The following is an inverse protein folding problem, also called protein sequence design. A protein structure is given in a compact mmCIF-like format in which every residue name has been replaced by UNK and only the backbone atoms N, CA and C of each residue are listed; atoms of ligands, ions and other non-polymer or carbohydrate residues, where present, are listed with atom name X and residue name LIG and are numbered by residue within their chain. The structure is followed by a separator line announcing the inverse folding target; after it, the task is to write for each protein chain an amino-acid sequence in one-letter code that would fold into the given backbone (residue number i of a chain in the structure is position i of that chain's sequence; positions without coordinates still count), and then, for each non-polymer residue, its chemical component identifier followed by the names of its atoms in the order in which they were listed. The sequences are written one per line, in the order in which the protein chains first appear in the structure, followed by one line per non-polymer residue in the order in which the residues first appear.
data_IF_253114576565
#
_entry.id   IF_253114576565
#
_cell.length_a   1.000
_cell.length_b   1.000
_cell.length_c   1.000
_cell.angle_alpha   90.00
_cell.angle_beta   90.00
_cell.angle_gamma   90.00
#
_symmetry.space_group_name_H-M   'P 1'
#
loop_
_entity.id
_entity.type
_entity.pdbx_description
1 polymer ?
#
# COMPACT_ATOMS: atom_id res chain seq x y z
N UNK A 1 -56.45 -2.31 -16.51
CA UNK A 1 -55.13 -1.68 -17.77
C UNK A 1 -54.48 -2.09 -17.33
N UNK A 2 -53.52 -3.93 -17.47
CA UNK A 2 -53.34 -3.75 -19.05
C UNK A 2 -52.16 -3.57 -19.45
N UNK A 3 -50.77 -4.14 -19.55
CA UNK A 3 -50.09 -5.10 -19.70
C UNK A 3 -48.77 -4.64 -19.46
N UNK A 4 -47.88 -5.76 -18.83
CA UNK A 4 -46.96 -6.79 -19.39
C UNK A 4 -45.70 -6.47 -19.68
N UNK A 5 -45.04 -7.10 -19.38
CA UNK A 5 -43.35 -7.44 -19.91
C UNK A 5 -42.11 -7.98 -19.08
N UNK A 6 -42.60 -9.19 -19.01
CA UNK A 6 -41.89 -10.57 -19.39
C UNK A 6 -40.46 -10.52 -18.96
N UNK A 7 -39.84 -10.87 -18.42
CA UNK A 7 -39.51 -12.27 -18.23
C UNK A 7 -38.46 -13.11 -19.69
N UNK A 8 -37.50 -13.48 -19.19
CA UNK A 8 -36.97 -15.23 -19.74
C UNK A 8 -35.53 -15.27 -19.70
N UNK A 9 -35.03 -16.55 -18.60
CA UNK A 9 -33.87 -16.91 -18.41
C UNK A 9 -33.96 -18.12 -18.33
N UNK A 10 -34.17 -19.19 -19.10
CA UNK A 10 -33.83 -20.19 -19.56
C UNK A 10 -33.33 -20.95 -20.96
N UNK A 11 -32.15 -21.31 -20.72
CA UNK A 11 -31.58 -22.00 -21.60
C UNK A 11 -31.76 -23.62 -21.24
N UNK A 12 -32.57 -24.00 -21.77
CA UNK A 12 -33.06 -25.75 -22.02
C UNK A 12 -31.74 -26.45 -22.45
N UNK A 13 -31.17 -27.73 -21.60
CA UNK A 13 -30.40 -28.59 -22.21
C UNK A 13 -31.40 -29.53 -23.45
N UNK A 14 -30.37 -29.50 -24.02
CA UNK A 14 -30.93 -30.89 -25.06
C UNK A 14 -30.56 -31.88 -26.02
N UNK A 15 -30.11 -32.91 -25.24
CA UNK A 15 -29.53 -33.76 -25.40
C UNK A 15 -30.61 -35.12 -26.17
N UNK A 16 -30.48 -35.40 -27.31
CA UNK A 16 -30.57 -36.75 -27.92
C UNK A 16 -30.23 -37.04 -29.21
N UNK A 17 -29.56 -38.20 -29.15
CA UNK A 17 -28.70 -39.49 -30.02
C UNK A 17 -29.94 -39.50 -31.43
N UNK A 18 -29.16 -40.00 -32.00
CA UNK A 18 -29.43 -41.10 -33.65
C UNK A 18 -28.77 -41.37 -34.51
N UNK A 19 -27.47 -42.12 -34.03
CA UNK A 19 -27.55 -44.25 -34.79
C UNK A 19 -27.12 -43.74 -36.30
N UNK A 20 -26.34 -44.17 -36.63
CA UNK A 20 -26.26 -45.07 -38.03
C UNK A 20 -24.65 -46.57 -37.43
N UNK A 21 -25.61 -47.15 -37.99
CA UNK A 21 -24.88 -48.42 -37.79
C UNK A 21 -23.43 -48.29 -39.12
N UNK A 22 -22.25 -48.81 -39.03
CA UNK A 22 -21.63 -50.27 -38.53
C UNK A 22 -20.96 -50.50 -39.97
N UNK A 23 -19.49 -50.78 -40.00
CA UNK A 23 -18.70 -51.93 -40.51
C UNK A 23 -17.31 -51.62 -40.39
N UNK A 24 -16.70 -52.16 -39.61
CA UNK A 24 -14.96 -52.15 -40.08
C UNK A 24 -14.34 -52.16 -38.86
N UNK A 25 -13.56 -52.79 -38.02
CA UNK A 25 -12.33 -53.36 -36.99
C UNK A 25 -11.53 -52.93 -38.06
N UNK A 26 -10.15 -52.83 -38.26
CA UNK A 26 -9.31 -53.19 -37.56
C UNK A 26 -8.27 -52.11 -36.34
N UNK A 27 -7.92 -52.42 -35.13
CA UNK A 27 -6.23 -51.91 -34.81
C UNK A 27 -5.61 -50.90 -35.25
N UNK A 28 -4.91 -49.89 -33.98
CA UNK A 28 -3.51 -49.85 -33.10
C UNK A 28 -3.38 -48.18 -33.65
N UNK A 29 -3.02 -47.56 -33.30
CA UNK A 29 -2.29 -47.28 -31.36
C UNK A 29 -2.67 -45.74 -31.32
N UNK A 30 -2.17 -45.90 -29.82
CA UNK A 30 -2.93 -43.81 -29.54
C UNK A 30 -1.20 -43.19 -30.03
N UNK A 31 -2.07 -41.75 -30.03
CA UNK A 31 -1.24 -40.69 -30.67
C UNK A 31 -1.75 -39.68 -29.09
N UNK A 32 -0.25 -39.58 -28.98
CA UNK A 32 -0.13 -38.67 -27.67
C UNK A 32 -0.73 -37.09 -27.54
N UNK A 33 -1.79 -36.47 -27.15
CA UNK A 33 -2.21 -34.91 -27.60
C UNK A 33 -1.07 -34.35 -26.37
N UNK A 34 -0.67 -33.50 -27.44
CA UNK A 34 0.50 -32.37 -27.23
C UNK A 34 -0.63 -31.78 -26.16
N UNK A 35 -0.27 -31.33 -24.65
CA UNK A 35 -0.72 -30.43 -23.86
C UNK A 35 -0.16 -29.45 -24.43
N UNK A 36 -0.44 -27.97 -25.02
CA UNK A 36 -0.32 -26.99 -24.94
C UNK A 36 -0.10 -26.64 -23.57
N UNK A 37 0.81 -26.78 -22.93
CA UNK A 37 0.78 -25.32 -21.77
C UNK A 37 1.07 -23.73 -21.96
N UNK A 38 -0.06 -23.57 -22.05
CA UNK A 38 -0.62 -21.96 -22.00
C UNK A 38 -0.03 -21.38 -20.95
N UNK A 39 1.47 -21.12 -20.81
CA UNK A 39 2.73 -20.19 -20.32
C UNK A 39 1.70 -18.59 -19.87
N UNK A 40 1.00 -18.52 -19.36
CA UNK A 40 0.30 -17.29 -18.42
C UNK A 40 1.63 -16.71 -17.97
N UNK A 41 2.79 -16.61 -18.31
CA UNK A 41 3.74 -15.76 -17.44
C UNK A 41 3.05 -14.15 -16.42
N UNK A 42 2.60 -14.54 -15.80
CA UNK A 42 1.80 -13.75 -14.98
C UNK A 42 2.88 -12.56 -14.76
N UNK A 43 2.78 -11.47 -15.57
CA UNK A 43 3.87 -10.42 -15.45
C UNK A 43 3.69 -9.92 -13.94
N UNK A 44 4.93 -10.18 -13.72
CA UNK A 44 5.36 -9.60 -12.12
C UNK A 44 5.24 -8.28 -12.48
N UNK A 45 3.83 -7.79 -11.99
CA UNK A 45 3.54 -6.28 -11.76
C UNK A 45 4.59 -5.84 -11.11
N UNK A 46 5.56 -4.66 -12.04
CA UNK A 46 6.58 -3.56 -11.49
C UNK A 46 6.60 -4.03 -9.80
N UNK A 47 7.69 -4.04 -8.78
CA UNK A 47 7.37 -4.27 -7.34
C UNK A 47 7.26 -2.10 -7.23
N UNK A 48 5.82 -2.18 -6.73
CA UNK A 48 5.75 -0.76 -6.69
C UNK A 48 7.07 -0.22 -5.80
N UNK A 49 7.54 0.61 -6.50
CA UNK A 49 8.55 1.77 -5.65
C UNK A 49 7.51 2.53 -4.28
N UNK A 50 8.26 2.05 -3.35
CA UNK A 50 7.74 1.88 -1.88
C UNK A 50 8.12 3.49 -1.98
N UNK A 51 7.24 4.64 -1.68
CA UNK A 51 6.84 6.06 -1.70
C UNK A 51 7.46 6.49 0.13
N UNK A 52 8.41 7.40 0.17
CA UNK A 52 8.84 7.83 1.43
C UNK A 52 9.18 9.15 1.69
N UNK A 53 9.59 9.80 3.09
CA UNK A 53 10.01 10.77 3.28
C UNK A 53 10.75 11.54 2.43
N UNK A 54 10.59 12.72 1.62
CA UNK A 54 11.40 13.53 0.48
C UNK A 54 10.59 13.19 -0.72
N UNK A 55 10.83 12.09 -0.97
CA UNK A 55 9.94 11.59 -2.15
C UNK A 55 8.54 12.63 -2.44
N UNK A 56 8.54 12.55 -3.85
CA UNK A 56 6.94 14.05 -4.53
C UNK A 56 5.66 13.38 -4.29
N UNK A 57 4.67 13.96 -4.51
CA UNK A 57 3.30 13.69 -4.51
C UNK A 57 3.20 12.60 -5.73
N UNK A 58 3.50 12.63 -6.62
CA UNK A 58 3.56 11.82 -7.57
C UNK A 58 3.82 10.24 -7.77
N UNK A 59 4.92 10.10 -7.10
CA UNK A 59 5.32 9.09 -6.46
C UNK A 59 4.68 8.32 -5.31
N UNK A 60 4.08 8.68 -4.71
CA UNK A 60 3.11 8.74 -3.27
C UNK A 60 2.03 8.53 -4.29
N UNK A 61 1.48 9.44 -5.43
CA UNK A 61 -0.06 8.76 -6.02
C UNK A 61 0.51 7.40 -6.65
N UNK A 62 1.44 7.34 -7.37
CA UNK A 62 1.70 5.75 -7.93
C UNK A 62 1.92 4.96 -6.84
N UNK A 63 2.24 4.83 -5.66
CA UNK A 63 2.09 3.88 -4.83
C UNK A 63 1.12 3.62 -4.47
N UNK A 64 0.55 4.37 -3.86
CA UNK A 64 -1.05 4.18 -2.99
C UNK A 64 -2.27 5.08 -3.74
N UNK A 65 -1.95 4.90 -4.70
CA UNK A 65 -3.42 5.40 -5.43
C UNK A 65 -3.56 6.46 -4.93
N UNK A 66 -4.59 7.70 -5.57
CA UNK A 66 -5.04 9.20 -5.66
C UNK A 66 -5.68 9.51 -3.88
N UNK A 67 -4.81 10.22 -3.35
CA UNK A 67 -5.11 10.51 -2.20
C UNK A 67 -6.37 11.05 -2.31
N UNK A 68 -7.07 11.10 -0.80
CA UNK A 68 -8.07 11.35 -0.12
C UNK A 68 -7.29 13.11 0.41
N UNK A 69 -8.46 13.97 0.92
CA UNK A 69 -8.26 14.79 1.91
C UNK A 69 -8.37 16.20 1.01
N UNK A 70 -8.76 17.24 1.50
CA UNK A 70 -9.76 18.61 0.64
C UNK A 70 -8.43 19.66 1.08
N UNK A 71 -7.68 19.90 1.64
CA UNK A 71 -6.54 20.82 1.73
C UNK A 71 -5.89 20.39 0.31
N UNK A 72 -4.78 21.75 0.26
CA UNK A 72 -3.63 21.92 -0.29
C UNK A 72 -2.41 20.71 0.15
N UNK A 73 -1.76 21.23 1.34
CA UNK A 73 -0.96 20.46 1.80
C UNK A 73 -0.96 19.11 2.21
N UNK A 74 -2.26 18.77 3.00
CA UNK A 74 -2.33 17.62 3.98
C UNK A 74 -3.07 16.32 2.52
N UNK A 75 -2.49 15.16 2.84
CA UNK A 75 -3.14 14.54 1.77
C UNK A 75 -2.98 12.69 2.48
N UNK A 76 -3.88 12.18 2.70
CA UNK A 76 -4.49 10.79 3.23
C UNK A 76 -4.41 9.87 1.95
N UNK A 77 -3.72 8.45 2.76
CA UNK A 77 -3.39 6.89 1.43
C UNK A 77 -3.97 6.04 2.40
N UNK A 78 -4.08 5.00 2.07
CA UNK A 78 -4.26 3.97 3.33
C UNK A 78 -5.69 3.58 3.48
N UNK A 79 -7.04 4.18 3.47
CA UNK A 79 -8.09 4.57 4.37
C UNK A 79 -7.64 5.72 5.45
N UNK A 80 -7.34 6.37 5.36
CA UNK A 80 -6.93 7.43 6.29
C UNK A 80 -5.77 7.10 7.66
N UNK A 81 -5.05 5.70 7.03
CA UNK A 81 -4.22 5.29 8.71
C UNK A 81 -2.85 6.23 8.03
N UNK A 82 -2.77 6.63 6.35
CA UNK A 82 -1.21 7.60 6.31
C UNK A 82 -1.30 8.63 6.11
N UNK A 83 -1.18 9.58 6.93
CA UNK A 83 -1.35 11.28 6.56
C UNK A 83 -0.07 11.78 6.41
N UNK A 84 0.03 12.73 4.81
CA UNK A 84 1.33 12.70 4.70
C UNK A 84 1.16 14.90 4.54
N UNK A 85 2.08 15.01 4.59
CA UNK A 85 2.24 17.26 4.33
C UNK A 85 3.25 17.10 3.30
N UNK A 86 2.68 17.83 2.00
CA UNK A 86 3.89 18.28 1.27
C UNK A 86 3.68 19.70 0.89
N UNK A 87 5.60 19.84 0.98
CA UNK A 87 5.72 20.97 0.90
C UNK A 87 6.80 21.17 -0.05
N UNK A 88 6.87 22.28 -0.64
CA UNK A 88 7.60 22.63 -1.97
C UNK A 88 7.13 21.10 -3.07
N UNK A 89 6.64 20.52 -3.27
CA UNK A 89 6.16 19.41 -3.48
C UNK A 89 6.70 18.09 -3.47
N UNK A 90 7.57 18.02 -2.17
CA UNK A 90 8.16 16.93 -1.36
C UNK A 90 7.20 16.48 -0.26
N UNK A 91 7.10 15.48 0.34
CA UNK A 91 6.71 14.61 1.82
C UNK A 91 7.31 15.10 2.43
N UNK A 92 7.70 16.21 3.39
CA UNK A 92 8.05 16.61 4.69
C UNK A 92 7.47 15.99 6.21
N UNK A 93 6.47 15.29 5.95
CA UNK A 93 5.93 14.99 7.22
C UNK A 93 4.92 13.46 6.91
N UNK A 94 5.60 12.24 7.70
CA UNK A 94 4.38 11.19 7.46
C UNK A 94 3.76 11.16 8.79
N UNK A 95 2.15 10.77 9.10
CA UNK A 95 1.60 10.32 9.95
C UNK A 95 0.92 8.86 9.73
N UNK A 96 1.84 8.14 10.77
CA UNK A 96 0.86 6.86 10.76
C UNK A 96 0.18 6.37 12.22
N UNK A 97 -0.99 6.64 11.88
CA UNK A 97 -2.14 6.35 12.71
C UNK A 97 -3.45 4.92 12.61
N UNK A 98 -3.96 4.59 13.77
CA UNK A 98 -5.03 4.11 13.43
C UNK A 98 -6.22 4.39 13.89
N UNK A 99 -6.70 5.17 13.14
CA UNK A 99 -8.19 5.93 13.35
C UNK A 99 -9.09 4.49 13.85
N UNK A 100 -9.51 3.63 13.56
CA UNK A 100 -10.18 2.76 14.11
C UNK A 100 -9.86 1.96 15.29
N UNK A 101 -8.43 2.20 16.20
CA UNK A 101 -8.19 1.38 16.94
C UNK A 101 -7.20 0.40 16.70
N UNK A 102 -6.40 0.07 17.37
CA UNK A 102 -4.80 -0.97 16.93
C UNK A 102 -5.10 -2.09 16.39
N UNK A 103 -6.37 -2.70 15.94
CA UNK A 103 -6.54 -3.84 15.60
C UNK A 103 -5.75 -4.19 14.38
N UNK A 104 -4.95 -3.39 13.91
CA UNK A 104 -3.65 -3.84 12.87
C UNK A 104 -2.98 -3.21 13.29
N UNK A 105 -1.26 -3.79 13.12
CA UNK A 105 -0.16 -3.36 13.67
C UNK A 105 0.34 -2.67 12.15
N UNK A 106 0.62 -1.09 12.75
CA UNK A 106 0.93 0.11 11.45
C UNK A 106 1.82 -0.82 10.85
N UNK A 107 1.88 -0.53 9.29
CA UNK A 107 3.29 -0.21 8.81
C UNK A 107 4.44 -0.08 9.63
N UNK A 108 5.13 -0.89 9.09
CA UNK A 108 6.50 -0.58 9.73
C UNK A 108 7.22 0.98 9.54
N UNK A 109 7.28 1.61 10.15
CA UNK A 109 7.87 2.87 9.83
C UNK A 109 8.80 2.65 8.94
N UNK A 110 9.90 1.97 9.12
CA UNK A 110 11.03 1.72 7.91
C UNK A 110 10.80 2.01 6.53
N UNK A 111 9.62 1.37 6.47
CA UNK A 111 8.98 1.17 5.14
C UNK A 111 8.68 2.78 4.33
N UNK A 112 8.69 3.60 5.37
CA UNK A 112 8.59 5.12 4.88
C UNK A 112 9.79 6.04 5.55
N UNK A 113 11.13 5.93 5.23
CA UNK A 113 11.77 6.68 5.55
C UNK A 113 13.01 6.32 4.70
N UNK A 114 14.04 7.24 3.91
CA UNK A 114 14.95 6.84 2.60
C UNK A 114 15.84 5.72 3.32
N UNK A 115 16.13 5.47 2.49
CA UNK A 115 17.06 3.54 2.66
C UNK A 115 18.16 3.52 2.97
N UNK A 116 19.07 4.92 2.76
CA UNK A 116 20.10 5.52 3.75
C UNK A 116 19.97 6.65 4.48
N UNK A 117 18.97 5.97 5.16
CA UNK A 117 19.11 6.06 6.53
C UNK A 117 19.70 5.73 7.89
N UNK A 118 20.40 6.55 8.62
CA UNK A 118 21.90 6.37 9.72
C UNK A 118 20.56 7.08 11.29
N UNK A 119 20.98 6.30 11.60
CA UNK A 119 20.23 6.31 13.03
C UNK A 119 21.00 7.20 14.09
N UNK A 120 21.59 8.35 14.48
CA UNK A 120 21.80 9.31 15.29
C UNK A 120 21.96 9.08 16.24
N UNK A 121 21.23 9.37 17.09
CA UNK A 121 20.27 8.62 18.68
C UNK A 121 18.96 8.27 18.99
N UNK A 122 18.29 7.82 20.25
CA UNK A 122 17.19 7.69 20.52
C UNK A 122 17.05 8.11 21.90
N UNK A 123 15.83 9.04 22.14
CA UNK A 123 15.55 9.34 23.22
C UNK A 123 14.02 8.90 23.51
N UNK A 124 14.18 8.12 25.04
CA UNK A 124 12.65 8.00 25.22
C UNK A 124 12.54 8.56 26.90
N UNK A 125 11.03 9.80 26.37
CA UNK A 125 10.36 10.36 27.49
C UNK A 125 8.63 9.70 27.64
N UNK A 126 8.43 10.37 28.54
CA UNK A 126 6.92 9.60 29.39
C UNK A 126 6.73 10.98 30.04
N UNK A 127 5.42 11.29 29.64
CA UNK A 127 4.40 12.03 30.76
C UNK A 127 2.77 11.65 30.72
N UNK A 128 2.18 12.77 31.32
CA UNK A 128 1.03 12.69 31.54
C UNK A 128 0.17 11.64 30.78
N UNK A 129 0.10 11.90 29.41
CA UNK A 129 -0.67 11.34 28.40
C UNK A 129 0.12 10.31 27.99
N UNK A 130 1.17 10.17 27.68
CA UNK A 130 2.15 8.83 27.31
C UNK A 130 3.47 8.38 27.21
N UNK A 131 3.98 7.54 26.46
CA UNK A 131 5.73 7.49 26.42
C UNK A 131 5.98 7.82 24.74
N UNK A 132 6.98 8.59 24.59
CA UNK A 132 7.31 8.68 23.03
C UNK A 132 8.58 8.55 23.47
N UNK A 133 9.13 7.53 22.29
CA UNK A 133 10.42 7.12 21.83
C UNK A 133 10.48 8.12 20.49
N UNK A 134 11.76 8.89 20.15
CA UNK A 134 11.80 9.35 19.68
C UNK A 134 13.46 9.26 19.12
N UNK A 135 13.85 8.90 17.95
CA UNK A 135 14.69 8.83 16.93
C UNK A 135 14.75 9.21 15.91
N UNK A 136 16.16 9.88 15.96
CA UNK A 136 17.14 10.97 14.96
C UNK A 136 17.65 10.71 14.10
N UNK A 137 17.63 10.82 12.74
CA UNK A 137 18.24 10.19 11.32
C UNK A 137 19.03 11.47 11.02
N UNK A 138 20.16 10.57 9.72
CA UNK A 138 20.27 11.42 8.50
C UNK A 138 20.09 10.72 7.50
N UNK A 139 20.10 10.86 6.83
CA UNK A 139 19.98 10.96 5.15
C UNK A 139 20.25 11.64 4.38
N UNK A 140 21.64 11.04 3.51
CA UNK A 140 21.79 11.76 2.22
C UNK A 140 20.76 12.22 0.98
N UNK A 141 20.44 11.22 0.46
CA UNK A 141 18.98 11.32 -0.37
C UNK A 141 17.84 12.28 0.03
N UNK A 142 17.56 12.04 1.21
CA UNK A 142 16.69 13.22 1.86
C UNK A 142 17.65 14.65 1.87
N UNK A 143 19.04 14.91 1.97
CA UNK A 143 19.44 15.90 1.79
C UNK A 143 19.78 16.99 0.38
N UNK A 144 19.55 15.98 -0.50
CA UNK A 144 19.38 16.10 -2.05
C UNK A 144 18.02 16.42 -2.28
N UNK A 145 17.03 15.68 -1.92
CA UNK A 145 15.77 16.10 -2.27
C UNK A 145 15.07 16.97 -1.76
N UNK A 146 15.51 17.38 -0.32
CA UNK A 146 15.37 18.47 0.29
C UNK A 146 16.05 19.02 1.43
N UNK A 147 16.75 19.90 0.73
CA UNK A 147 18.20 20.68 1.21
C UNK A 147 18.00 21.57 2.71
N UNK A 148 16.50 21.73 2.74
CA UNK A 148 16.13 22.44 4.19
C UNK A 148 15.75 21.76 4.93
N UNK A 149 15.99 20.32 5.20
CA UNK A 149 16.16 19.42 5.97
C UNK A 149 17.48 19.34 6.48
N UNK A 150 18.84 19.48 5.77
CA UNK A 150 20.27 19.12 6.26
C UNK A 150 19.95 17.82 6.17
N UNK A 151 19.23 16.81 5.28
CA UNK A 151 19.04 16.00 5.54
C UNK A 151 18.79 15.26 6.59
N UNK A 152 17.73 16.27 7.78
CA UNK A 152 18.00 15.07 9.17
C UNK A 152 16.57 15.21 9.28
N UNK A 153 15.92 13.91 10.03
CA UNK A 153 14.79 13.66 10.33
C UNK A 153 14.42 13.19 11.76
N UNK A 154 13.28 13.64 11.81
CA UNK A 154 13.13 12.84 13.65
C UNK A 154 11.56 11.13 12.93
N UNK A 155 11.89 10.43 14.10
CA UNK A 155 10.83 9.31 14.12
C UNK A 155 10.45 9.43 15.58
N UNK A 156 8.90 9.85 15.30
CA UNK A 156 8.53 10.08 17.43
C UNK A 156 7.34 8.75 16.95
N UNK A 157 7.37 8.00 18.15
CA UNK A 157 6.46 6.65 18.18
C UNK A 157 5.50 7.01 19.66
N UNK A 158 4.40 7.51 19.68
CA UNK A 158 3.64 7.96 20.80
C UNK A 158 3.35 6.05 21.04
N UNK A 159 3.33 6.44 22.32
CA UNK A 159 2.32 5.41 23.44
C UNK A 159 1.29 5.69 23.95
N UNK A 160 -0.26 5.15 24.34
CA UNK A 160 -1.02 5.59 25.47
C UNK A 160 -0.13 5.10 26.74
N UNK A 161 -0.44 5.63 27.96
CA UNK A 161 -0.42 5.43 29.05
C UNK A 161 -1.30 4.96 30.40
N UNK A 162 -2.63 4.84 29.74
CA UNK A 162 -3.67 4.18 30.12
C UNK A 162 -3.93 2.83 29.64
N UNK A 163 -3.44 2.29 28.84
CA UNK A 163 -3.48 1.01 28.41
C UNK A 163 -1.92 0.45 27.45
N UNK A 164 -1.03 1.13 27.32
CA UNK A 164 0.10 0.86 26.73
C UNK A 164 -0.33 0.29 25.10
N UNK A 165 -0.73 1.05 24.59
CA UNK A 165 -1.49 0.97 23.43
C UNK A 165 -0.67 1.93 22.14
N UNK A 166 -0.43 1.35 21.44
CA UNK A 166 -0.08 2.34 19.79
C UNK A 166 -0.35 3.66 20.04
N UNK A 167 -0.48 4.87 19.54
CA UNK A 167 -1.31 6.10 19.26
C UNK A 167 -0.48 6.44 17.70
N UNK A 168 0.49 6.73 17.30
CA UNK A 168 0.96 6.82 16.13
C UNK A 168 2.27 6.93 16.25
N UNK A 169 3.28 6.82 14.88
CA UNK A 169 4.74 7.43 14.26
C UNK A 169 4.49 8.51 13.83
N UNK A 170 4.99 9.67 13.89
CA UNK A 170 5.49 10.54 12.87
C UNK A 170 6.84 10.50 12.81
N UNK A 171 6.95 10.93 11.68
CA UNK A 171 8.12 11.34 10.53
C UNK A 171 7.99 12.10 9.99
N UNK A 172 8.94 13.11 10.94
CA UNK A 172 9.08 14.56 10.52
C UNK A 172 10.39 15.27 9.94
N UNK A 173 10.59 15.59 8.42
CA UNK A 173 11.96 16.56 8.06
C UNK A 173 11.22 18.13 8.66
N UNK A 174 10.72 18.76 8.58
CA UNK A 174 10.50 19.97 8.55
C UNK A 174 11.77 20.61 9.66
N UNK A 175 12.02 21.68 8.64
CA UNK A 175 13.24 22.18 9.88
C UNK A 175 12.70 23.11 10.73
N UNK A 176 12.98 22.23 12.09
CA UNK A 176 13.14 22.46 13.30
C UNK A 176 13.33 24.55 13.46
N UNK A 177 12.54 24.79 13.58
CA UNK A 177 13.06 26.54 13.62
C UNK A 177 13.92 26.77 14.94
N UNK A 178 15.29 26.81 14.68
CA UNK A 178 16.33 26.98 15.93
C UNK A 178 16.32 28.08 16.35
#
# INVERSE_FOLDING_TARGET
MKYIGSASAVFLLSALLLSGCNAGRPAVPAKTAAVEEENTQKEKAPALQAARLGDTLDIWTAAYGAPAGDTVYMKRFNNDTVTVIVFKEHIVNITLSDPAGPSKAPQDYKDFIPEDSILQNTKEEQDEKGSYKTEMYTSFSLEKAFPLSEGKFAVVTAQSRTDGKYLATVIDCTPLSQ
#
